data_IF_771500406178
#
_entry.id   IF_771500406178
#
_cell.length_a   1.000
_cell.length_b   1.000
_cell.length_c   1.000
_cell.angle_alpha   90.00
_cell.angle_beta   90.00
_cell.angle_gamma   90.00
#
_symmetry.space_group_name_H-M   'P 1'
#
loop_
_entity.id
_entity.type
_entity.pdbx_description
1 polymer ?
#
# COMPACT_ATOMS: atom_id res chain seq x y z
N UNK A 1 12.50 -2.45 -33.97
CA UNK A 1 11.23 -2.88 -33.74
C UNK A 1 10.28 -1.25 -34.66
N UNK A 2 9.46 -1.44 -35.96
CA UNK A 2 8.90 -0.72 -36.66
C UNK A 2 7.45 -0.51 -36.04
N UNK A 3 6.82 0.34 -35.36
CA UNK A 3 5.78 0.53 -34.42
C UNK A 3 4.68 0.09 -35.52
N UNK A 4 3.74 -0.65 -35.03
CA UNK A 4 2.64 -1.25 -36.41
C UNK A 4 1.93 0.08 -36.20
N UNK A 5 1.64 0.32 -37.79
CA UNK A 5 0.89 1.19 -37.81
C UNK A 5 -0.60 0.94 -37.99
N UNK A 6 -1.03 1.74 -37.24
CA UNK A 6 -2.86 1.50 -36.88
C UNK A 6 -3.58 1.57 -38.39
N UNK A 7 -4.20 0.93 -38.81
CA UNK A 7 -4.35 0.39 -39.85
C UNK A 7 -5.50 1.81 -40.16
N UNK A 8 -6.55 2.10 -39.21
CA UNK A 8 -7.63 2.81 -39.17
C UNK A 8 -7.22 4.52 -39.34
N UNK A 9 -6.02 4.66 -39.04
CA UNK A 9 -5.88 6.53 -38.86
C UNK A 9 -4.67 6.41 -40.32
N UNK A 10 -3.90 5.13 -40.94
CA UNK A 10 -3.56 5.26 -41.70
C UNK A 10 -4.29 5.37 -43.21
N UNK A 11 -5.53 5.14 -43.24
CA UNK A 11 -6.03 5.56 -44.57
C UNK A 11 -7.07 6.89 -44.37
N UNK A 12 -6.81 7.43 -43.34
CA UNK A 12 -7.49 8.34 -43.34
C UNK A 12 -7.32 9.55 -43.91
N UNK A 13 -8.22 10.52 -44.11
CA UNK A 13 -7.40 12.06 -44.57
C UNK A 13 -7.00 12.45 -43.72
N UNK A 14 -6.03 13.94 -44.51
CA UNK A 14 -5.02 14.54 -44.29
C UNK A 14 -5.77 15.90 -42.80
N UNK A 15 -7.16 15.89 -43.47
CA UNK A 15 -7.79 16.80 -42.39
C UNK A 15 -8.90 15.91 -40.93
N UNK A 16 -8.66 14.59 -41.68
CA UNK A 16 -9.07 13.29 -40.47
C UNK A 16 -7.92 13.10 -39.40
N UNK A 17 -6.95 13.36 -40.14
CA UNK A 17 -5.95 12.90 -39.56
C UNK A 17 -4.65 13.81 -38.49
N UNK A 18 -5.60 15.00 -38.77
CA UNK A 18 -5.02 16.22 -37.61
C UNK A 18 -5.67 16.41 -36.99
N UNK A 19 -7.01 15.86 -36.73
CA UNK A 19 -8.07 15.91 -35.43
C UNK A 19 -7.81 14.63 -34.62
N UNK A 20 -7.96 13.33 -35.14
CA UNK A 20 -8.12 11.92 -34.85
C UNK A 20 -6.65 12.14 -34.16
N UNK A 21 -5.33 11.86 -34.35
CA UNK A 21 -4.36 11.79 -34.07
C UNK A 21 -3.78 12.35 -32.52
N UNK A 22 -4.36 13.43 -31.98
CA UNK A 22 -4.30 14.25 -30.89
C UNK A 22 -5.33 13.54 -29.93
N UNK A 23 -7.04 13.58 -30.40
CA UNK A 23 -7.20 12.51 -29.65
C UNK A 23 -7.24 11.20 -29.18
N UNK A 24 -6.72 10.39 -29.83
CA UNK A 24 -5.75 9.05 -29.88
C UNK A 24 -4.67 9.22 -28.96
N UNK A 25 -3.68 10.39 -29.29
CA UNK A 25 -2.96 10.05 -28.12
C UNK A 25 -2.96 10.66 -26.31
N UNK A 26 -4.49 11.88 -26.65
CA UNK A 26 -4.71 11.69 -25.64
C UNK A 26 -5.88 10.74 -24.48
N UNK A 27 -6.09 9.95 -25.67
CA UNK A 27 -7.05 8.63 -24.68
C UNK A 27 -5.80 8.26 -24.48
N UNK A 28 -4.93 7.74 -25.12
CA UNK A 28 -3.89 6.39 -25.04
C UNK A 28 -3.19 7.05 -23.44
N UNK A 29 -3.18 8.36 -23.43
CA UNK A 29 -2.00 9.43 -22.19
C UNK A 29 -3.08 9.01 -20.98
N UNK A 30 -4.40 9.17 -21.20
CA UNK A 30 -5.26 8.94 -20.14
C UNK A 30 -5.47 7.14 -19.87
N UNK A 31 -4.94 6.14 -20.62
CA UNK A 31 -5.38 5.06 -20.49
C UNK A 31 -4.15 4.73 -19.94
N UNK A 32 -2.99 4.97 -19.93
CA UNK A 32 -1.58 4.78 -20.25
C UNK A 32 -1.25 4.79 -18.23
N UNK A 33 -1.67 6.31 -17.98
CA UNK A 33 -1.85 7.13 -16.78
C UNK A 33 -2.71 5.90 -15.93
N UNK A 34 -4.43 5.84 -16.03
CA UNK A 34 -5.24 4.61 -15.83
C UNK A 34 -4.18 3.00 -15.50
N UNK A 35 -3.77 2.70 -16.39
CA UNK A 35 -2.91 1.24 -16.34
C UNK A 35 -2.16 1.54 -15.10
N UNK A 36 -1.31 2.44 -15.37
CA UNK A 36 -0.12 2.96 -14.06
C UNK A 36 -0.44 2.90 -13.04
N UNK A 37 -1.66 3.44 -12.72
CA UNK A 37 -2.33 3.36 -11.15
C UNK A 37 -2.42 2.13 -10.51
N UNK A 38 -3.26 1.31 -11.94
CA UNK A 38 -3.32 0.00 -11.12
C UNK A 38 -2.21 -0.90 -11.37
N UNK A 39 -1.46 -0.90 -11.69
CA UNK A 39 -0.34 -1.89 -11.92
C UNK A 39 0.83 -1.36 -11.04
N UNK A 40 0.13 -0.40 -10.50
CA UNK A 40 1.51 -0.01 -8.94
C UNK A 40 0.33 0.17 -7.59
N UNK A 41 -0.81 -0.61 -7.56
CA UNK A 41 -1.65 -0.85 -6.98
C UNK A 41 -1.39 0.35 -5.75
N UNK A 42 -1.41 2.20 -6.56
CA UNK A 42 -1.28 3.30 -6.30
C UNK A 42 -3.09 3.97 -5.82
N UNK A 43 -3.61 3.81 -5.16
CA UNK A 43 -5.44 4.09 -5.19
C UNK A 43 -5.00 5.26 -3.76
N UNK A 44 -5.96 6.36 -3.82
CA UNK A 44 -5.94 7.70 -2.81
C UNK A 44 -7.02 7.92 -2.46
N UNK A 45 -7.14 8.18 -1.19
CA UNK A 45 -8.18 8.53 -0.78
C UNK A 45 -8.64 9.82 -1.42
N UNK A 46 -9.34 10.04 -2.22
CA UNK A 46 -10.13 11.34 -2.78
C UNK A 46 -10.57 12.38 -2.30
N UNK A 47 -11.30 12.05 -0.65
CA UNK A 47 -11.96 12.78 0.57
C UNK A 47 -10.82 13.47 1.07
N UNK A 48 -9.90 12.60 1.17
CA UNK A 48 -8.30 12.63 1.45
C UNK A 48 -7.43 14.40 1.44
N UNK A 49 -7.38 13.56 -0.26
CA UNK A 49 -7.00 14.29 -0.89
C UNK A 49 -7.75 16.33 -1.10
N UNK A 50 -8.61 16.20 -1.36
CA UNK A 50 -9.92 17.22 -1.29
C UNK A 50 -9.29 18.08 0.53
N UNK A 51 -9.52 17.55 0.91
CA UNK A 51 -9.41 18.17 2.74
C UNK A 51 -7.58 18.82 2.96
N UNK A 52 -7.05 18.69 1.86
CA UNK A 52 -5.44 19.10 2.14
C UNK A 52 -4.94 17.67 2.85
N UNK A 53 -4.71 16.39 2.90
CA UNK A 53 -3.97 15.54 3.41
C UNK A 53 -2.95 15.29 2.20
N UNK A 54 -1.21 14.94 3.07
CA UNK A 54 -0.67 14.27 1.66
C UNK A 54 -0.91 13.45 0.87
N UNK A 55 -0.66 13.15 -0.13
CA UNK A 55 -0.78 12.20 -0.49
C UNK A 55 0.01 10.62 -0.12
N UNK A 56 0.97 10.60 0.58
CA UNK A 56 1.17 9.61 1.46
C UNK A 56 0.13 9.06 2.79
N UNK A 57 -0.50 10.03 3.17
CA UNK A 57 -2.03 10.03 4.19
C UNK A 57 -2.81 9.55 3.88
N UNK A 58 -3.27 10.25 2.59
CA UNK A 58 -4.31 9.49 1.08
C UNK A 58 -4.02 8.06 0.93
N UNK A 59 -2.89 7.26 1.03
CA UNK A 59 -2.91 6.06 0.45
C UNK A 59 -3.71 4.95 0.73
N UNK A 60 -4.55 4.38 0.01
CA UNK A 60 -5.21 3.39 0.83
C UNK A 60 -4.61 1.99 0.78
N UNK A 61 -4.78 1.41 1.53
CA UNK A 61 -4.18 -0.01 1.73
C UNK A 61 -4.90 -0.89 1.69
N UNK A 62 -4.49 -1.86 0.84
CA UNK A 62 -5.06 -3.24 0.20
C UNK A 62 -4.34 -4.15 1.67
N UNK A 63 -5.59 -5.68 1.48
CA UNK A 63 -5.10 -6.65 1.84
C UNK A 63 -4.17 -7.33 0.81
N UNK A 64 -3.86 -8.76 1.22
CA UNK A 64 -3.11 -9.96 0.65
C UNK A 64 -3.82 -10.30 -0.42
N UNK A 65 -5.53 -10.15 -0.79
CA UNK A 65 -6.11 -10.68 -2.36
C UNK A 65 -6.21 -9.19 -3.09
N UNK A 66 -6.05 -8.28 -2.75
CA UNK A 66 -5.80 -6.43 -3.30
C UNK A 66 -7.05 -6.15 -3.41
N UNK A 67 -7.39 -6.43 -2.11
CA UNK A 67 -9.00 -5.66 -1.65
C UNK A 67 -9.14 -4.44 -0.21
N UNK A 68 -9.59 -3.17 -0.89
CA UNK A 68 -9.41 -2.15 -0.31
C UNK A 68 -9.74 -2.52 1.51
N UNK A 69 -9.14 -2.15 2.61
CA UNK A 69 -9.36 -2.66 3.70
C UNK A 69 -10.12 -1.44 4.05
N UNK A 70 -11.24 -1.76 4.42
CA UNK A 70 -12.15 -0.75 5.35
C UNK A 70 -12.59 -1.38 7.09
N UNK A 71 -12.34 -0.45 8.26
CA UNK A 71 -12.97 -0.97 9.27
C UNK A 71 -14.24 -1.33 9.80
N UNK A 72 -14.90 -1.86 11.16
CA UNK A 72 -15.99 -1.79 10.99
C UNK A 72 -16.91 -0.67 11.02
N UNK A 73 -16.96 0.29 10.50
CA UNK A 73 -17.66 0.96 10.16
C UNK A 73 -17.93 1.25 8.77
N UNK A 74 -17.08 0.61 7.93
CA UNK A 74 -17.40 0.49 6.36
C UNK A 74 -15.79 1.56 5.93
N UNK A 75 -15.11 2.40 6.63
CA UNK A 75 -14.68 3.55 6.51
C UNK A 75 -13.70 2.91 5.94
N UNK A 76 -13.01 3.60 4.91
CA UNK A 76 -11.66 3.25 4.06
C UNK A 76 -10.36 3.28 5.35
N UNK A 77 -9.98 1.85 5.44
CA UNK A 77 -8.40 2.24 6.68
C UNK A 77 -7.12 2.53 5.30
N UNK A 78 -6.46 3.81 5.79
CA UNK A 78 -5.33 4.13 5.07
C UNK A 78 -4.01 3.86 6.07
N UNK A 79 -4.14 3.61 7.60
CA UNK A 79 -3.48 3.26 8.22
C UNK A 79 -4.35 2.24 8.71
N UNK A 80 -3.11 1.20 9.12
CA UNK A 80 -3.50 0.04 9.94
C UNK A 80 -3.59 0.06 11.55
N UNK A 81 -4.24 0.37 12.26
CA UNK A 81 -4.18 0.08 13.82
C UNK A 81 -3.92 -1.22 14.14
N UNK A 82 -3.14 -2.04 14.64
CA UNK A 82 -3.16 -3.33 15.57
C UNK A 82 -3.00 -3.09 16.80
N UNK A 83 -2.94 -4.67 17.85
CA UNK A 83 -2.65 -4.63 18.97
C UNK A 83 -1.60 -5.33 19.37
N UNK A 84 -0.79 -5.74 20.22
CA UNK A 84 0.64 -6.69 20.55
C UNK A 84 0.73 -7.95 19.91
N UNK A 85 -0.27 -8.47 19.89
CA UNK A 85 -0.78 -9.89 19.18
C UNK A 85 -0.14 -9.62 17.41
N UNK A 86 -0.14 -8.39 16.90
CA UNK A 86 -0.28 -8.15 15.65
C UNK A 86 -1.57 -8.24 14.85
N UNK A 87 -2.85 -8.15 15.10
CA UNK A 87 -4.35 -8.32 15.32
C UNK A 87 -4.78 -7.08 14.64
N UNK A 88 -5.33 -6.72 13.54
CA UNK A 88 -6.27 -5.44 13.05
C UNK A 88 -7.23 -5.33 14.01
N UNK A 89 -7.10 -4.02 14.32
CA UNK A 89 -8.16 -3.97 15.23
C UNK A 89 -8.66 -2.54 15.34
N UNK A 90 -9.79 -2.12 15.75
CA UNK A 90 -10.46 -0.77 15.21
C UNK A 90 -9.45 0.84 16.10
N UNK A 91 -9.40 1.99 15.02
CA UNK A 91 -8.77 2.92 15.71
C UNK A 91 -9.39 3.25 16.84
N UNK A 92 -8.72 3.46 17.79
CA UNK A 92 -8.97 3.93 19.77
C UNK A 92 -9.11 2.89 20.36
N UNK A 93 -9.20 1.70 19.59
CA UNK A 93 -8.64 0.43 21.10
C UNK A 93 -7.76 0.63 21.60
N UNK A 94 -7.68 0.39 23.29
CA UNK A 94 -7.15 0.58 24.26
C UNK A 94 -5.75 -0.48 23.91
N UNK A 95 -4.64 0.55 24.42
CA UNK A 95 -3.35 -0.08 24.11
C UNK A 95 -3.09 -0.60 22.38
N UNK A 96 -4.01 -0.27 21.92
CA UNK A 96 -3.21 -0.94 20.16
C UNK A 96 -2.54 0.99 19.60
N UNK A 97 -1.69 0.54 18.41
CA UNK A 97 -1.02 1.62 17.65
C UNK A 97 -1.04 1.39 16.65
N UNK A 98 -1.06 2.65 16.02
CA UNK A 98 -0.59 2.23 14.10
C UNK A 98 0.43 1.38 14.17
N UNK A 99 0.37 0.33 12.93
CA UNK A 99 1.40 -0.63 12.98
C UNK A 99 2.94 -0.13 12.49
N UNK A 100 2.73 1.02 11.95
CA UNK A 100 4.05 2.01 12.12
C UNK A 100 4.69 2.35 13.04
N UNK A 101 3.92 2.55 14.23
CA UNK A 101 4.77 2.76 15.50
C UNK A 101 5.00 2.18 16.49
N UNK A 102 4.99 0.58 16.03
CA UNK A 102 5.41 -0.35 17.31
C UNK A 102 6.87 -0.38 16.49
N UNK A 103 7.92 -0.79 17.93
CA UNK A 103 8.92 -0.86 18.02
C UNK A 103 9.55 -2.04 19.12
N UNK A 104 10.79 -2.70 18.77
CA UNK A 104 11.72 -3.56 19.99
C UNK A 104 10.83 -2.98 21.28
N UNK A 105 11.05 -2.21 21.73
CA UNK A 105 10.52 -2.26 22.95
C UNK A 105 9.23 -2.12 23.40
N UNK A 106 8.43 -2.19 22.77
CA UNK A 106 6.86 -2.70 22.70
C UNK A 106 6.49 -3.74 23.12
N UNK A 107 7.52 -4.62 23.22
CA UNK A 107 7.53 -6.23 22.71
C UNK A 107 8.77 -6.71 24.47
N UNK A 108 7.79 -7.73 25.35
CA UNK A 108 8.90 -7.94 26.07
C UNK A 108 9.86 -9.40 25.63
N UNK A 109 9.06 -10.10 25.01
CA UNK A 109 10.11 -11.09 24.53
C UNK A 109 10.73 -11.26 23.10
N UNK A 110 11.12 -11.85 22.37
CA UNK A 110 11.75 -11.78 20.48
C UNK A 110 10.61 -12.28 20.15
N UNK A 111 9.50 -14.20 20.81
CA UNK A 111 8.62 -14.39 20.30
C UNK A 111 7.56 -13.66 19.66
N UNK A 112 6.56 -12.44 20.87
CA UNK A 112 6.01 -12.26 20.83
C UNK A 112 6.08 -10.61 19.36
N UNK A 113 7.72 -10.12 19.50
CA UNK A 113 7.62 -9.26 18.33
C UNK A 113 7.65 -10.10 17.01
N UNK A 114 8.31 -11.40 16.55
CA UNK A 114 8.02 -12.21 15.43
C UNK A 114 6.87 -12.26 15.27
N UNK A 115 6.22 -12.50 16.29
CA UNK A 115 4.55 -13.22 15.94
C UNK A 115 3.61 -11.34 15.30
N UNK A 116 4.13 -10.26 16.29
CA UNK A 116 3.78 -9.35 15.49
C UNK A 116 4.13 -9.07 14.37
N UNK A 117 5.48 -9.06 14.06
CA UNK A 117 6.01 -8.67 12.72
C UNK A 117 5.71 -9.79 11.44
N UNK A 118 5.18 -11.41 11.77
CA UNK A 118 4.53 -12.06 10.58
C UNK A 118 3.35 -11.33 10.08
N UNK A 119 2.86 -10.90 10.98
CA UNK A 119 1.10 -10.52 10.85
C UNK A 119 1.10 -9.53 10.17
N UNK A 120 2.11 -8.10 10.78
CA UNK A 120 2.21 -7.02 10.06
C UNK A 120 2.69 -7.15 8.75
N UNK A 121 3.36 -8.28 8.37
CA UNK A 121 3.75 -8.18 6.64
C UNK A 121 5.00 -8.54 6.64
N UNK A 122 5.97 -9.02 8.20
CA UNK A 122 7.41 -9.48 7.71
C UNK A 122 8.39 -8.78 6.79
N UNK A 123 9.39 -9.47 6.44
CA UNK A 123 10.32 -8.83 5.87
C UNK A 123 9.97 -7.78 4.37
N UNK A 124 8.88 -8.39 3.39
CA UNK A 124 8.33 -7.52 2.42
C UNK A 124 7.91 -6.33 3.36
N UNK A 125 6.77 -5.97 4.60
CA UNK A 125 6.64 -4.37 5.41
C UNK A 125 7.24 -4.39 6.22
N UNK A 126 8.32 -4.10 6.44
CA UNK A 126 8.98 -4.17 8.09
C UNK A 126 9.29 -2.24 8.06
N UNK A 127 8.44 -1.61 8.06
CA UNK A 127 8.19 -0.40 8.36
C UNK A 127 8.60 0.00 9.38
N UNK A 128 9.25 -0.47 10.49
CA UNK A 128 9.40 0.04 11.79
C UNK A 128 10.81 -0.89 12.26
N UNK A 129 11.64 -1.12 11.31
CA UNK A 129 12.51 -1.94 11.23
C UNK A 129 12.46 -2.89 12.69
N UNK A 130 11.36 -3.88 12.99
CA UNK A 130 11.57 -4.65 13.90
C UNK A 130 12.52 -5.46 13.30
N UNK A 131 12.99 -5.86 11.70
CA UNK A 131 14.14 -7.29 11.52
C UNK A 131 14.75 -6.04 10.68
N UNK A 132 15.50 -5.56 11.70
CA UNK A 132 16.86 -4.25 10.97
C UNK A 132 18.00 -5.09 10.15
N UNK A 133 18.17 -6.10 9.84
CA UNK A 133 18.86 -6.64 8.92
C UNK A 133 18.46 -7.90 8.18
N UNK A 134 17.28 -8.00 8.38
CA UNK A 134 16.43 -8.35 6.99
C UNK A 134 16.46 -10.12 7.00
N UNK A 135 17.02 -10.55 8.42
CA UNK A 135 16.76 -11.78 8.10
C UNK A 135 15.92 -12.85 8.31
N UNK A 136 14.69 -12.10 8.66
CA UNK A 136 13.12 -12.80 8.72
C UNK A 136 12.90 -12.60 10.58
N UNK A 137 14.02 -12.49 11.03
CA UNK A 137 14.12 -12.67 12.76
C UNK A 137 13.80 -11.40 13.49
N UNK A 138 12.58 -11.24 13.83
CA UNK A 138 12.33 -9.57 14.66
C UNK A 138 12.95 -9.79 15.67
N UNK A 139 13.51 -8.29 16.11
CA UNK A 139 13.76 -8.42 17.45
C UNK A 139 14.71 -8.63 18.26
N UNK A 140 15.93 -9.58 17.88
CA UNK A 140 16.60 -10.55 18.01
C UNK A 140 17.20 -10.60 19.70
N UNK A 141 17.61 -8.87 19.50
CA UNK A 141 18.12 -8.86 21.10
C UNK A 141 17.10 -9.12 22.52
N UNK A 142 15.79 -8.93 22.11
CA UNK A 142 14.50 -9.64 23.11
C UNK A 142 14.76 -10.79 23.90
N UNK A 143 14.46 -10.83 24.86
CA UNK A 143 14.68 -12.05 25.40
C UNK A 143 13.47 -13.37 24.78
N UNK A 144 14.60 -14.64 24.49
CA UNK A 144 13.68 -15.31 23.69
C UNK A 144 12.62 -16.66 24.58
N UNK A 145 12.38 -15.64 25.59
CA UNK A 145 11.63 -16.61 26.81
C UNK A 145 12.05 -16.57 28.16
N UNK A 146 11.60 -16.74 29.21
CA UNK A 146 12.49 -16.52 30.47
C UNK A 146 13.30 -17.77 30.71
N UNK A 147 14.67 -17.65 31.03
CA UNK A 147 14.31 -19.18 31.95
C UNK A 147 14.14 -18.77 33.05
N UNK A 148 12.69 -19.44 33.62
CA UNK A 148 11.92 -19.84 34.57
C UNK A 148 13.20 -19.81 35.68
#
# INVERSE_FOLDING_TARGET
>A
MPIPKFKPVANASEGSKKIIKPILIGLLAILAGAFGLEATNNDWDLGKIVKGSSPSDAKILRDQNGNIRRDANGQIITRVTRDKNGNVVPEGTAGAKYTDEYNCADFSAQPDAQRFFDKAGGIGHDTNRLDGDKDGVACEDLPKGAKR
#
